data_IF_905939203660
#
_entry.id   IF_905939203660
#
_cell.length_a   1.000
_cell.length_b   1.000
_cell.length_c   1.000
_cell.angle_alpha   90.00
_cell.angle_beta   90.00
_cell.angle_gamma   90.00
#
_symmetry.space_group_name_H-M   'P 1'
#
loop_
_entity.id
_entity.type
_entity.pdbx_description
1 polymer ?
#
# COMPACT_ATOMS: atom_id res chain seq x y z
N UNK A 1 -6.37 6.74 7.25
CA UNK A 1 -6.38 6.37 6.32
C UNK A 1 -5.25 6.61 5.24
N UNK A 2 -4.74 5.66 4.55
CA UNK A 2 -3.09 6.07 4.01
C UNK A 2 -3.09 5.56 2.77
N UNK A 3 -3.00 6.20 1.32
CA UNK A 3 -3.48 6.16 -0.27
C UNK A 3 -2.46 6.37 -0.42
N UNK A 4 -0.95 5.88 -0.44
CA UNK A 4 0.26 5.76 -1.05
C UNK A 4 0.54 4.74 -2.17
N UNK A 5 0.45 5.20 -3.46
CA UNK A 5 0.01 4.18 -4.93
C UNK A 5 1.66 4.76 -5.78
N UNK A 6 2.79 4.31 -5.43
CA UNK A 6 2.68 2.36 -4.35
C UNK A 6 4.34 2.83 -3.42
N UNK A 7 4.35 2.85 -2.64
CA UNK A 7 5.69 1.99 -1.53
C UNK A 7 6.13 1.22 -2.19
N UNK A 8 7.72 1.75 -3.36
CA UNK A 8 8.90 0.79 -3.80
C UNK A 8 8.14 0.07 -4.77
N UNK A 9 7.26 0.99 -5.56
CA UNK A 9 6.93 0.39 -7.02
C UNK A 9 6.25 1.49 -7.24
N UNK A 10 6.53 1.53 -8.80
CA UNK A 10 6.17 2.55 -9.95
C UNK A 10 4.83 2.71 -9.96
N UNK A 11 4.07 4.07 -9.80
CA UNK A 11 2.64 4.48 -9.91
C UNK A 11 2.49 4.71 -11.37
N UNK A 12 1.59 5.76 -11.64
CA UNK A 12 1.60 6.84 -12.74
C UNK A 12 2.54 7.81 -13.13
N UNK A 13 2.47 7.45 -13.85
CA UNK A 13 3.59 8.44 -14.68
C UNK A 13 5.29 8.93 -13.38
N UNK A 14 5.75 9.46 -13.22
CA UNK A 14 6.97 10.34 -12.77
C UNK A 14 6.74 10.47 -11.09
N UNK A 15 6.32 9.24 -10.51
CA UNK A 15 6.24 9.26 -9.15
C UNK A 15 7.79 9.06 -9.12
N UNK A 16 8.19 9.60 -7.55
CA UNK A 16 9.70 9.47 -7.18
C UNK A 16 9.08 8.05 -6.55
N UNK A 17 10.01 6.75 -6.79
CA UNK A 17 10.33 5.98 -5.84
C UNK A 17 11.76 5.55 -5.00
N UNK A 18 11.54 4.68 -3.88
CA UNK A 18 12.61 3.90 -3.63
C UNK A 18 12.37 2.82 -3.45
N UNK A 19 12.48 1.62 -4.60
CA UNK A 19 12.36 0.21 -4.42
C UNK A 19 12.69 -0.87 -3.16
N UNK A 20 13.85 0.23 -2.48
CA UNK A 20 14.29 -0.97 -1.82
C UNK A 20 13.61 -0.68 0.11
N UNK A 21 13.71 0.98 0.26
CA UNK A 21 13.37 1.11 1.33
C UNK A 21 11.63 1.62 1.34
N UNK A 22 11.22 2.31 0.82
CA UNK A 22 9.60 2.75 0.70
C UNK A 22 8.79 2.00 1.21
N UNK A 23 8.50 0.54 1.17
CA UNK A 23 7.62 -0.45 1.69
C UNK A 23 8.41 -0.39 3.31
N UNK A 24 9.75 -0.71 3.85
CA UNK A 24 10.30 -0.99 5.06
C UNK A 24 10.04 0.45 5.77
N UNK A 25 10.04 1.48 4.92
CA UNK A 25 9.82 2.74 5.81
C UNK A 25 8.38 2.76 5.99
N UNK A 26 7.73 3.15 5.03
CA UNK A 26 6.22 2.65 5.25
C UNK A 26 5.89 2.02 6.49
N UNK A 27 6.02 0.74 6.39
CA UNK A 27 6.13 0.03 7.80
C UNK A 27 6.75 0.21 9.23
N UNK A 28 7.94 0.89 9.11
CA UNK A 28 8.58 1.46 10.00
C UNK A 28 7.58 2.63 10.65
N UNK A 29 6.94 3.94 9.92
CA UNK A 29 6.54 4.81 10.23
C UNK A 29 5.37 4.33 11.16
N UNK A 30 4.37 3.49 10.37
CA UNK A 30 2.99 2.96 11.18
C UNK A 30 3.11 2.10 12.56
N UNK A 31 4.43 1.23 12.26
CA UNK A 31 4.96 1.13 14.31
C UNK A 31 5.16 2.25 14.48
N UNK A 32 5.72 3.45 14.49
CA UNK A 32 6.03 4.57 15.42
C UNK A 32 5.04 5.21 15.85
N UNK A 33 4.02 5.44 14.48
CA UNK A 33 2.18 6.16 15.00
C UNK A 33 2.09 5.33 15.70
N UNK A 34 2.21 3.52 15.70
CA UNK A 34 1.12 3.03 16.96
C UNK A 34 1.94 3.04 18.10
N UNK A 35 3.23 3.06 18.45
CA UNK A 35 3.86 3.71 19.38
C UNK A 35 3.55 4.97 20.32
N UNK A 36 3.24 5.66 19.60
CA UNK A 36 2.32 6.94 19.97
C UNK A 36 0.93 6.99 20.89
N UNK A 37 1.21 7.63 22.06
CA UNK A 37 -0.24 7.51 22.89
C UNK A 37 -2.07 7.98 22.28
N UNK A 38 -1.81 9.05 21.39
CA UNK A 38 -2.65 9.03 20.34
C UNK A 38 -3.08 7.73 19.37
N UNK A 39 -1.49 7.94 18.43
CA UNK A 39 -1.50 6.74 17.31
C UNK A 39 -2.19 5.57 18.10
N UNK A 40 -2.21 4.69 18.83
CA UNK A 40 -2.52 3.57 19.30
C UNK A 40 -4.07 3.37 19.41
N UNK A 41 -4.26 4.98 19.75
CA UNK A 41 -6.38 4.90 19.79
C UNK A 41 -7.02 5.24 18.22
N UNK A 42 -5.52 5.54 17.70
CA UNK A 42 -6.54 5.89 16.17
C UNK A 42 -6.87 4.48 15.22
N UNK A 43 -8.14 4.28 14.21
CA UNK A 43 -8.25 3.70 13.50
C UNK A 43 -7.41 3.97 12.32
N UNK A 44 -6.25 3.22 12.22
CA UNK A 44 -5.86 3.24 10.79
C UNK A 44 -5.65 2.10 9.87
N UNK A 45 -5.99 2.49 8.53
CA UNK A 45 -6.28 2.11 7.83
C UNK A 45 -5.19 2.36 6.55
N UNK A 46 -5.23 1.45 4.96
CA UNK A 46 -4.53 1.71 3.87
C UNK A 46 -5.28 1.12 2.81
N UNK A 47 -5.30 2.40 1.75
CA UNK A 47 -5.80 1.63 0.38
C UNK A 47 -4.69 0.66 -0.40
N UNK A 48 -4.70 -0.29 -0.59
CA UNK A 48 -3.55 -1.57 -1.01
C UNK A 48 -3.86 -1.92 -2.27
N UNK A 49 -2.78 -2.11 -3.52
CA UNK A 49 -2.97 -2.83 -4.56
C UNK A 49 -3.44 -4.21 -4.50
N UNK A 50 -3.92 -4.81 -5.71
CA UNK A 50 -3.99 -5.92 -5.49
C UNK A 50 -3.14 -6.60 -5.48
N UNK A 51 -1.78 -6.57 -5.90
CA UNK A 51 -1.07 -6.81 -5.27
C UNK A 51 -0.12 -6.84 -3.93
N UNK A 52 0.78 -8.13 -2.97
CA UNK A 52 0.88 -7.61 -1.93
C UNK A 52 2.15 -7.26 -1.75
N UNK A 53 2.44 -6.04 -0.90
CA UNK A 53 3.49 -4.87 -0.93
C UNK A 53 5.03 -5.86 -1.02
N UNK A 54 5.59 -5.40 -1.40
CA UNK A 54 6.93 -5.78 -1.52
C UNK A 54 7.88 -5.49 -0.45
N UNK A 55 8.03 -6.41 0.32
CA UNK A 55 8.97 -5.75 1.62
C UNK A 55 10.26 -6.85 1.93
N UNK A 56 11.44 -6.25 2.08
CA UNK A 56 12.75 -6.73 2.31
C UNK A 56 13.16 -7.70 3.78
N UNK A 57 12.70 -6.67 4.72
CA UNK A 57 13.38 -6.89 6.01
C UNK A 57 12.28 -7.34 7.18
N UNK A 58 10.78 -7.49 6.83
CA UNK A 58 9.71 -8.54 7.28
C UNK A 58 8.59 -8.73 6.46
N UNK A 59 8.31 -10.07 7.11
CA UNK A 59 6.94 -10.37 5.99
C UNK A 59 6.14 -9.22 5.92
N UNK A 60 5.19 -9.68 4.67
CA UNK A 60 3.98 -8.28 4.35
C UNK A 60 3.03 -8.68 5.63
N UNK A 61 2.50 -9.59 6.71
CA UNK A 61 1.98 -9.84 7.59
C UNK A 61 2.45 -9.05 8.60
N UNK A 62 3.36 -8.68 8.74
CA UNK A 62 3.61 -6.90 10.06
C UNK A 62 2.73 -5.83 9.77
N UNK A 63 2.27 -5.86 8.17
CA UNK A 63 1.24 -4.97 8.24
C UNK A 63 -0.12 -4.77 9.26
N UNK A 64 -0.38 -6.38 9.33
CA UNK A 64 -1.86 -6.54 10.01
C UNK A 64 -1.79 -6.28 11.42
N UNK A 65 -0.63 -6.57 11.98
CA UNK A 65 -0.21 -5.31 13.40
C UNK A 65 -0.26 -4.05 13.52
N UNK A 66 -0.34 -3.35 12.90
CA UNK A 66 -0.27 -2.04 12.72
C UNK A 66 -1.42 -1.75 11.91
N UNK A 67 -2.16 -1.59 11.23
CA UNK A 67 -3.27 -1.72 10.11
C UNK A 67 -4.42 -2.54 11.04
N UNK A 68 -6.05 -1.48 11.29
CA UNK A 68 -6.97 -2.01 11.56
C UNK A 68 -7.32 -3.09 10.41
N UNK A 69 -7.64 -2.34 9.13
CA UNK A 69 -8.01 -2.95 8.24
C UNK A 69 -7.38 -2.45 6.89
N UNK A 70 -7.15 -2.99 5.34
CA UNK A 70 -6.97 -2.52 4.26
C UNK A 70 -8.25 -2.36 3.45
N UNK A 71 -8.23 -1.42 2.42
CA UNK A 71 -8.68 -1.62 1.38
C UNK A 71 -8.46 -1.80 0.29
N UNK A 72 -8.40 -2.66 -0.53
CA UNK A 72 -8.24 -3.12 -1.99
C UNK A 72 -8.91 -2.36 -2.73
N UNK A 73 -7.98 -1.74 -4.07
CA UNK A 73 -8.23 -1.01 -4.91
C UNK A 73 -8.30 -2.08 -6.09
N UNK A 74 -9.54 -2.69 -6.30
CA UNK A 74 -9.88 -3.72 -6.72
C UNK A 74 -10.82 -3.06 -7.98
N UNK A 75 -10.08 -2.14 -8.54
CA UNK A 75 -10.14 -1.68 -9.94
C UNK A 75 -8.85 -0.69 -10.36
N UNK A 76 -9.07 -0.22 -11.76
CA UNK A 76 -8.10 0.34 -12.92
C UNK A 76 -6.99 -1.40 -12.83
N UNK A 77 -7.81 -2.31 -13.47
CA UNK A 77 -7.13 -3.69 -13.81
C UNK A 77 -6.65 -3.42 -15.21
N UNK A 78 -7.86 -2.93 -16.02
CA UNK A 78 -7.74 -2.19 -17.56
C UNK A 78 -8.60 -0.94 -17.31
N UNK A 79 -7.72 -0.53 -18.36
CA UNK A 79 -7.98 1.09 -19.14
C UNK A 79 -7.51 1.56 -20.21
N UNK A 80 -7.61 2.87 -20.66
CA UNK A 80 -6.90 2.96 -21.84
C UNK A 80 -5.50 3.03 -22.01
N UNK A 81 -5.04 2.68 -20.92
CA UNK A 81 -3.44 2.55 -20.72
C UNK A 81 -3.02 0.75 -21.76
N UNK A 82 -3.93 0.31 -21.42
CA UNK A 82 -4.22 -1.17 -21.72
C UNK A 82 -4.02 -1.76 -22.97
N UNK A 83 -3.46 -2.42 -23.80
CA UNK A 83 -3.29 -2.47 -25.33
C UNK A 83 -4.51 -3.39 -25.47
N UNK A 84 -5.20 -4.03 -24.63
CA UNK A 84 -6.71 -4.18 -25.16
C UNK A 84 -7.46 -3.98 -24.22
N UNK A 85 -9.20 -3.85 -24.89
CA UNK A 85 -10.11 -4.17 -23.77
C UNK A 85 -10.32 -4.76 -23.06
N UNK A 86 -10.81 -4.54 -21.55
CA UNK A 86 -11.06 -5.80 -20.71
C UNK A 86 -11.51 -5.19 -19.57
N UNK A 87 -12.37 -5.76 -18.41
CA UNK A 87 -12.86 -5.05 -17.27
C UNK A 87 -11.88 -4.43 -16.04
N UNK A 88 -12.49 -3.23 -15.84
CA UNK A 88 -12.12 -2.39 -14.84
C UNK A 88 -11.48 -2.89 -13.75
N UNK A 89 -12.70 -3.62 -13.07
CA UNK A 89 -12.86 -4.41 -11.81
C UNK A 89 -13.47 -5.90 -11.94
N UNK A 90 -12.74 -7.19 -11.92
CA UNK A 90 -13.03 -8.36 -12.62
C UNK A 90 -13.23 -9.01 -10.90
N UNK A 91 -14.01 -10.17 -10.53
CA UNK A 91 -14.04 -10.45 -9.53
C UNK A 91 -13.05 -11.96 -9.72
#
# INVERSE_FOLDING_TARGET
DFDWEYPGVQGIGCNTINEADDTNNFLLFLQELRKDPVGAKLTLSAATSTRPYEITQQPVSAFSDVLDFIAIMNYDIWGPWSGTVGPNAPL
#
